data_IF_675148480794
#
_entry.id   IF_675148480794
#
_cell.length_a   1.000
_cell.length_b   1.000
_cell.length_c   1.000
_cell.angle_alpha   90.00
_cell.angle_beta   90.00
_cell.angle_gamma   90.00
#
_symmetry.space_group_name_H-M   'P 1'
#
loop_
_entity.id
_entity.type
_entity.pdbx_description
1 polymer ?
#
# COMPACT_ATOMS: atom_id res chain seq x y z
N UNK A 1 14.94 -16.95 -20.52
CA UNK A 1 14.72 -16.02 -19.85
C UNK A 1 12.92 -15.60 -19.80
N UNK A 2 12.30 -16.35 -18.36
CA UNK A 2 10.95 -15.78 -18.17
C UNK A 2 10.66 -16.54 -16.81
N UNK A 3 11.73 -16.88 -16.10
CA UNK A 3 11.07 -17.87 -14.79
C UNK A 3 11.01 -16.88 -13.27
N UNK A 4 12.20 -15.99 -13.94
CA UNK A 4 12.13 -14.62 -12.94
C UNK A 4 10.29 -14.06 -13.15
N UNK A 5 10.19 -13.44 -13.93
CA UNK A 5 9.07 -12.92 -14.25
C UNK A 5 7.45 -13.39 -13.67
N UNK A 6 7.94 -14.89 -13.99
CA UNK A 6 6.72 -15.87 -12.91
C UNK A 6 6.51 -15.84 -11.37
N UNK A 7 8.36 -16.02 -11.18
CA UNK A 7 8.24 -15.82 -9.87
C UNK A 7 7.34 -14.26 -9.19
N UNK A 8 7.92 -13.38 -10.42
CA UNK A 8 7.46 -11.91 -9.23
C UNK A 8 6.09 -11.95 -9.24
N UNK A 9 4.97 -12.72 -10.63
CA UNK A 9 3.63 -12.54 -10.54
C UNK A 9 3.34 -13.33 -9.61
N UNK A 10 3.89 -14.56 -9.36
CA UNK A 10 3.22 -15.83 -8.57
C UNK A 10 3.27 -14.72 -7.35
N UNK A 11 4.40 -14.07 -6.89
CA UNK A 11 4.65 -13.91 -5.44
C UNK A 11 3.14 -12.01 -5.00
N UNK A 12 3.12 -11.34 -6.71
CA UNK A 12 2.33 -10.31 -6.41
C UNK A 12 0.53 -11.06 -6.45
N UNK A 13 0.55 -11.99 -6.80
CA UNK A 13 -0.71 -12.69 -6.78
C UNK A 13 -1.31 -13.15 -5.63
N UNK A 14 0.02 -13.61 -4.34
CA UNK A 14 -0.16 -13.82 -3.25
C UNK A 14 -0.18 -12.80 -2.20
N UNK A 15 -0.13 -11.73 -2.53
CA UNK A 15 0.15 -10.70 -1.30
C UNK A 15 -1.18 -10.26 -1.72
N UNK A 16 -1.84 -10.33 -0.26
CA UNK A 16 -3.03 -9.35 -0.05
C UNK A 16 -3.14 -7.80 -0.79
N UNK A 17 -3.83 -7.68 -1.39
CA UNK A 17 -4.17 -6.08 -1.65
C UNK A 17 -4.07 -5.40 -0.96
N UNK A 18 -3.55 -4.21 -1.03
CA UNK A 18 -2.97 -2.69 -0.45
C UNK A 18 -4.63 -2.51 0.30
N UNK A 19 -5.77 -2.77 -0.47
CA UNK A 19 -6.89 -2.28 -0.76
C UNK A 19 -7.27 -3.48 0.79
N UNK A 20 -6.91 -4.44 1.21
CA UNK A 20 -7.53 -5.81 1.92
C UNK A 20 -6.96 -5.40 3.23
N UNK A 21 -5.82 -4.99 3.24
CA UNK A 21 -4.77 -5.21 4.31
C UNK A 21 -5.10 -3.21 5.16
N UNK A 22 -5.65 -2.34 4.07
CA UNK A 22 -6.16 -1.61 4.73
C UNK A 22 -7.33 -1.53 5.16
N UNK A 23 -8.64 -1.99 4.32
CA UNK A 23 -9.66 -2.62 4.97
C UNK A 23 -9.87 -3.05 6.60
N UNK A 24 -9.03 -4.18 6.56
CA UNK A 24 -8.78 -4.88 7.71
C UNK A 24 -8.09 -4.07 8.88
N UNK A 25 -7.27 -3.17 8.76
CA UNK A 25 -7.04 -1.62 9.61
C UNK A 25 -7.69 -1.24 10.09
N UNK A 26 -8.72 -0.79 8.88
CA UNK A 26 -10.34 0.09 9.56
C UNK A 26 -10.71 -0.46 10.61
N UNK A 27 -11.10 -2.46 10.06
CA UNK A 27 -11.86 -2.95 10.80
C UNK A 27 -11.64 -2.96 12.47
N UNK A 28 -10.30 -2.85 12.55
CA UNK A 28 -9.77 -2.84 14.31
C UNK A 28 -10.40 -1.20 14.77
N UNK A 29 -10.83 -0.20 13.79
CA UNK A 29 -11.30 1.03 14.85
C UNK A 29 -12.09 0.65 15.69
N UNK A 30 -12.23 1.30 17.12
CA UNK A 30 -12.81 1.18 18.31
C UNK A 30 -13.71 2.16 18.22
N UNK A 31 -13.95 3.09 17.37
CA UNK A 31 -15.10 4.31 17.58
C UNK A 31 -14.98 4.79 16.43
N UNK A 32 -15.60 5.69 16.35
CA UNK A 32 -15.54 6.98 15.02
C UNK A 32 -14.53 7.79 15.05
N UNK A 33 -14.07 8.43 15.78
CA UNK A 33 -12.77 9.18 15.78
C UNK A 33 -11.84 7.99 15.49
N UNK A 34 -11.42 7.44 16.41
CA UNK A 34 -10.45 6.23 15.73
C UNK A 34 -10.06 5.96 14.03
N UNK A 35 -11.38 5.65 13.42
CA UNK A 35 -11.82 5.47 12.05
C UNK A 35 -11.30 6.73 11.37
N UNK A 36 -11.69 7.77 11.81
CA UNK A 36 -11.33 8.69 11.11
C UNK A 36 -10.36 9.03 11.23
N UNK A 37 -9.38 8.77 11.99
CA UNK A 37 -7.73 8.99 12.39
C UNK A 37 -7.19 7.85 11.23
N UNK A 38 -7.36 6.74 11.35
CA UNK A 38 -6.90 5.28 10.73
C UNK A 38 -6.97 6.03 8.96
N UNK A 39 -8.22 6.16 8.64
CA UNK A 39 -8.63 6.79 7.30
C UNK A 39 -7.19 8.12 6.87
N UNK A 40 -7.50 8.66 7.96
CA UNK A 40 -6.71 9.75 7.32
C UNK A 40 -4.77 9.53 7.11
N UNK A 41 -4.86 8.51 8.07
CA UNK A 41 -3.14 7.61 7.80
C UNK A 41 -3.02 6.70 6.46
N UNK A 42 -4.37 6.21 6.13
CA UNK A 42 -4.04 5.47 4.95
C UNK A 42 -3.62 6.39 3.72
N UNK A 43 -5.01 7.49 3.64
CA UNK A 43 -4.31 8.27 2.64
C UNK A 43 -3.23 9.45 2.87
N UNK A 44 -2.67 9.59 3.83
CA UNK A 44 -1.22 9.97 3.84
C UNK A 44 -0.18 9.24 3.26
N UNK A 45 -0.53 7.66 3.41
CA UNK A 45 0.45 6.90 2.97
C UNK A 45 0.58 6.83 1.58
N UNK A 46 -0.73 6.45 0.81
CA UNK A 46 -1.47 6.42 -0.38
C UNK A 46 -0.54 7.92 -1.13
N UNK A 47 -0.39 8.87 -0.61
CA UNK A 47 0.16 9.99 -1.07
C UNK A 47 1.43 10.32 -1.17
N UNK A 48 1.95 9.61 0.26
CA UNK A 48 3.70 9.47 0.31
C UNK A 48 4.13 8.42 -0.67
N UNK A 49 3.65 7.60 -0.69
CA UNK A 49 3.84 6.46 -1.68
C UNK A 49 4.06 6.90 -3.16
N UNK A 50 2.99 7.84 -3.59
CA UNK A 50 3.18 8.29 -4.71
C UNK A 50 4.00 9.60 -5.05
N UNK A 51 4.14 10.31 -3.85
CA UNK A 51 5.19 11.50 -4.05
C UNK A 51 6.84 10.25 -4.13
N UNK A 52 6.69 9.35 -3.28
CA UNK A 52 7.86 8.30 -3.43
C UNK A 52 8.51 7.56 -4.95
N UNK A 53 7.29 7.61 -5.74
CA UNK A 53 7.99 7.27 -6.90
C UNK A 53 7.59 8.19 -7.81
N UNK A 54 7.33 9.51 -7.60
CA UNK A 54 7.89 10.52 -8.38
C UNK A 54 8.90 11.31 -8.89
N UNK A 55 9.54 11.03 -7.11
CA UNK A 55 11.09 11.22 -7.24
C UNK A 55 11.71 9.82 -7.31
N UNK A 56 12.36 9.47 -8.51
CA UNK A 56 13.33 8.97 -9.22
C UNK A 56 14.55 9.39 -8.64
N UNK A 57 15.47 8.53 -8.92
CA UNK A 57 16.92 9.05 -8.33
C UNK A 57 17.74 9.76 -9.52
N UNK A 58 17.50 11.21 -10.14
CA UNK A 58 18.38 11.96 -11.02
C UNK A 58 19.56 11.75 -10.96
N UNK A 59 20.51 11.36 -11.81
CA UNK A 59 21.96 10.99 -11.79
C UNK A 59 22.60 12.39 -12.47
N UNK A 60 23.08 13.22 -11.41
CA UNK A 60 24.17 14.15 -11.29
C UNK A 60 25.81 13.29 -11.92
#
# INVERSE_FOLDING_TARGET
>A
MSKFIRLIKALALSAKSQKDLDNAYLSESTDVYDLERRMREVDLRGRSSARALSFGPNPL
#
